data_IF_241623036498
#
_entry.id   IF_241623036498
#
_cell.length_a   1.000
_cell.length_b   1.000
_cell.length_c   1.000
_cell.angle_alpha   90.00
_cell.angle_beta   90.00
_cell.angle_gamma   90.00
#
_symmetry.space_group_name_H-M   'P 1'
#
loop_
_entity.id
_entity.type
_entity.pdbx_description
1 polymer ?
#
# COMPACT_ATOMS: atom_id res chain seq x y z
N UNK A 1 9.26 -9.74 -1.63
CA UNK A 1 10.32 -8.91 -1.11
C UNK A 1 10.65 -7.99 -2.50
N UNK A 2 9.91 -7.07 -2.66
CA UNK A 2 10.18 -5.98 -3.38
C UNK A 2 10.10 -4.38 -3.04
N UNK A 3 11.66 -4.22 -3.52
CA UNK A 3 12.10 -2.80 -2.93
C UNK A 3 12.21 -2.05 -4.14
N UNK A 4 11.55 -1.04 -4.33
CA UNK A 4 11.24 0.27 -5.26
C UNK A 4 11.31 1.79 -4.44
N UNK A 5 12.66 2.21 -4.93
CA UNK A 5 12.64 3.91 -4.69
C UNK A 5 11.54 4.71 -5.79
N UNK A 6 11.02 5.50 -5.81
CA UNK A 6 10.18 6.23 -6.46
C UNK A 6 9.24 5.59 -7.04
N UNK A 7 8.25 5.10 -7.05
CA UNK A 7 7.65 4.36 -8.01
C UNK A 7 6.63 5.15 -7.86
N UNK A 8 6.12 5.75 -8.90
CA UNK A 8 5.05 6.19 -9.77
C UNK A 8 3.99 5.29 -10.82
N UNK A 9 2.83 4.90 -10.13
CA UNK A 9 1.69 4.00 -11.13
C UNK A 9 0.95 5.08 -10.65
N UNK A 10 0.62 5.32 -12.42
CA UNK A 10 -0.72 5.93 -12.86
C UNK A 10 -1.99 5.66 -13.14
N UNK A 11 -3.05 5.38 -12.90
CA UNK A 11 -4.18 4.42 -13.63
C UNK A 11 -4.09 2.93 -13.92
N UNK A 12 -2.88 2.55 -13.28
CA UNK A 12 -2.61 0.91 -13.29
C UNK A 12 -3.66 0.19 -12.76
N UNK A 13 -3.85 -1.30 -13.31
CA UNK A 13 -4.31 -2.25 -12.52
C UNK A 13 -3.56 -3.12 -11.70
N UNK A 14 -3.33 -3.68 -10.50
CA UNK A 14 -2.67 -4.32 -9.76
C UNK A 14 -3.64 -5.37 -10.13
N UNK A 15 -3.05 -6.54 -9.64
CA UNK A 15 -3.39 -8.02 -10.14
C UNK A 15 -3.12 -8.70 -9.31
N UNK A 16 -3.49 -9.70 -8.50
CA UNK A 16 -2.63 -10.40 -7.70
C UNK A 16 -1.26 -10.38 -7.03
N UNK A 17 -1.68 -8.61 -5.96
CA UNK A 17 -0.19 -8.62 -5.45
C UNK A 17 -0.27 -8.70 -3.96
N UNK A 18 0.73 -9.76 -3.18
CA UNK A 18 0.63 -9.87 -2.25
C UNK A 18 1.93 -8.97 -1.60
N UNK A 19 2.31 -8.35 -0.54
CA UNK A 19 2.98 -7.84 0.49
C UNK A 19 3.64 -6.47 -1.05
N UNK A 20 2.87 -5.72 -1.29
CA UNK A 20 3.01 -4.64 -2.30
C UNK A 20 3.80 -3.54 -1.26
N UNK A 21 4.64 -2.92 -2.01
CA UNK A 21 5.37 -2.04 -1.89
C UNK A 21 6.12 -1.69 0.15
N UNK A 22 6.86 -2.83 0.13
CA UNK A 22 7.77 -3.24 1.64
C UNK A 22 8.81 -2.03 1.11
N UNK A 23 8.98 -0.98 2.35
CA UNK A 23 10.38 -0.91 2.14
C UNK A 23 10.51 0.18 0.91
N UNK A 24 8.87 0.74 0.42
CA UNK A 24 9.20 1.56 -0.63
C UNK A 24 8.58 3.04 -0.25
N UNK A 25 9.38 3.89 -1.28
CA UNK A 25 8.54 5.11 -1.31
C UNK A 25 7.60 5.50 -2.49
N UNK A 26 5.90 5.74 -2.21
CA UNK A 26 4.94 5.51 -3.65
C UNK A 26 4.46 6.56 -3.69
N UNK A 27 4.34 6.49 -4.53
CA UNK A 27 3.04 7.53 -5.79
C UNK A 27 1.90 6.20 -6.14
N UNK A 28 1.46 6.14 -5.89
CA UNK A 28 0.47 4.85 -6.56
C UNK A 28 -1.06 5.29 -6.40
N UNK A 29 -1.32 4.75 -8.33
CA UNK A 29 -3.36 5.05 -7.96
C UNK A 29 -3.18 4.15 -9.09
N UNK A 30 -4.30 2.95 -8.24
CA UNK A 30 -4.47 1.87 -8.63
C UNK A 30 -6.11 1.61 -9.19
N UNK A 31 -6.41 1.57 -9.97
CA UNK A 31 -8.04 1.20 -10.12
C UNK A 31 -8.64 0.15 -9.93
N UNK A 32 -8.04 -1.05 -9.24
CA UNK A 32 -7.88 -1.94 -8.63
C UNK A 32 -7.80 -2.25 -6.73
N UNK A 33 -8.48 -3.49 -6.36
CA UNK A 33 -8.17 -3.34 -5.20
C UNK A 33 -6.65 -4.35 -5.12
N UNK A 34 -5.62 -3.99 -3.80
CA UNK A 34 -4.36 -4.46 -3.57
C UNK A 34 -4.74 -5.57 -2.61
N UNK A 35 -4.12 -6.56 -2.82
CA UNK A 35 -4.44 -7.59 -2.01
C UNK A 35 -3.31 -7.32 -0.30
N UNK A 36 -2.59 -7.22 -1.01
CA UNK A 36 -2.01 -6.52 0.81
C UNK A 36 -0.50 -5.42 0.10
N UNK A 37 -0.56 -4.53 1.15
CA UNK A 37 0.43 -3.89 1.14
C UNK A 37 1.19 -4.15 2.94
N UNK A 38 2.63 -3.85 2.66
CA UNK A 38 3.88 -4.17 3.69
C UNK A 38 4.69 -2.52 4.12
N UNK A 39 4.83 -2.56 4.83
CA UNK A 39 5.76 -1.31 5.56
C UNK A 39 5.83 -0.31 4.34
N UNK A 40 5.26 0.35 3.71
CA UNK A 40 6.08 1.59 2.63
C UNK A 40 6.62 2.42 3.40
N UNK A 41 7.62 2.60 2.92
CA UNK A 41 8.31 3.95 4.00
C UNK A 41 7.20 5.25 3.97
N UNK A 42 6.88 5.92 2.70
CA UNK A 42 6.57 6.83 2.69
C UNK A 42 5.44 6.76 1.40
N UNK A 43 4.67 7.56 1.22
CA UNK A 43 3.72 8.11 0.37
C UNK A 43 2.53 8.02 0.02
N UNK A 44 2.18 8.30 -1.08
CA UNK A 44 0.19 7.76 -1.40
C UNK A 44 -0.23 6.44 -1.51
N UNK A 45 -0.61 6.13 -1.80
CA UNK A 45 -1.65 4.81 -2.19
C UNK A 45 -3.68 5.39 -2.36
N UNK A 46 -3.41 5.32 -3.27
CA UNK A 46 -4.92 5.42 -3.62
C UNK A 46 -5.34 3.98 -4.38
N UNK A 47 -6.70 2.94 -4.11
CA UNK A 47 -6.93 2.41 -4.88
C UNK A 47 -8.13 2.11 -4.61
N UNK A 48 -9.29 0.88 -5.20
CA UNK A 48 -10.21 0.64 -4.79
C UNK A 48 -10.63 0.20 -3.29
N UNK A 49 -9.53 -0.82 -2.75
CA UNK A 49 -9.59 -1.21 -1.69
C UNK A 49 -8.02 -2.15 -1.50
N UNK A 50 -8.08 -2.11 -0.36
CA UNK A 50 -6.78 -2.96 0.08
C UNK A 50 -6.72 -4.12 0.83
N UNK A 51 -6.71 -5.42 0.88
CA UNK A 51 -6.93 -6.29 1.58
C UNK A 51 -6.46 -6.67 2.77
N UNK A 52 -5.09 -6.90 2.74
CA UNK A 52 -4.08 -6.51 4.42
C UNK A 52 -3.15 -5.47 4.14
N UNK A 53 -3.12 -4.98 5.09
CA UNK A 53 -2.25 -3.75 5.77
C UNK A 53 -1.39 -4.19 6.67
N UNK A 54 -0.49 -4.64 6.07
CA UNK A 54 0.90 -4.99 7.37
C UNK A 54 1.89 -3.87 7.80
N UNK A 55 1.96 -3.66 9.17
CA UNK A 55 2.59 -2.35 9.40
C UNK A 55 3.31 -2.84 11.33
N UNK A 56 4.40 -4.15 10.81
CA UNK A 56 5.02 -5.10 11.58
C UNK A 56 6.44 -4.48 12.06
N UNK A 57 7.15 -3.71 11.19
CA UNK A 57 8.37 -3.07 11.50
C UNK A 57 7.93 -1.53 12.12
N UNK A 58 8.30 -1.76 13.51
CA UNK A 58 8.66 -0.68 14.07
C UNK A 58 9.30 0.85 13.69
N UNK A 59 10.40 0.55 13.23
CA UNK A 59 11.52 1.58 12.33
C UNK A 59 10.55 1.98 11.22
N UNK A 60 9.60 2.13 10.76
CA UNK A 60 8.26 2.56 9.79
C UNK A 60 7.37 3.12 10.52
N UNK A 61 7.20 4.37 10.26
CA UNK A 61 6.42 5.46 10.89
C UNK A 61 4.90 5.22 9.83
N UNK A 62 3.95 4.39 10.23
CA UNK A 62 2.84 3.91 9.30
C UNK A 62 2.40 5.43 9.03
N UNK A 63 2.38 6.59 9.93
CA UNK A 63 2.10 7.94 9.36
C UNK A 63 2.63 8.45 8.50
N UNK A 64 3.87 7.86 7.53
CA UNK A 64 4.30 8.53 6.58
C UNK A 64 3.84 8.06 5.23
N UNK A 65 2.67 7.17 5.08
CA UNK A 65 1.86 7.14 4.20
C UNK A 65 0.05 7.08 4.57
N UNK A 66 -0.10 7.76 2.84
CA UNK A 66 -1.61 7.91 2.76
C UNK A 66 -2.41 7.17 2.18
N UNK A 67 -3.84 6.96 2.36
CA UNK A 67 -4.51 5.58 1.69
C UNK A 67 -5.54 6.29 1.43
N UNK A 68 -5.53 6.80 0.25
CA UNK A 68 -6.84 6.36 -0.36
C UNK A 68 -7.94 5.81 -0.86
N UNK A 69 -8.25 5.40 -0.15
CA UNK A 69 -9.64 4.10 -0.53
C UNK A 69 -10.61 4.59 -1.27
N UNK A 70 -11.54 3.95 -2.28
CA UNK A 70 -12.76 4.04 -2.47
C UNK A 70 -13.38 2.97 -1.91
N UNK A 71 -13.45 1.92 -1.08
CA UNK A 71 -14.24 1.28 -0.76
C UNK A 71 -14.03 1.68 0.74
N UNK A 72 -15.10 1.71 1.85
CA UNK A 72 -14.88 1.71 3.27
C UNK A 72 -13.84 0.39 3.51
N UNK A 73 -12.74 0.87 4.33
CA UNK A 73 -11.66 0.07 5.22
C UNK A 73 -13.10 -0.93 6.14
N UNK A 74 -12.48 -2.17 5.39
CA UNK A 74 -13.18 -3.02 6.04
C UNK A 74 -11.85 -3.75 6.32
N UNK A 75 -10.63 -3.58 7.19
CA UNK A 75 -9.95 -4.03 8.07
C UNK A 75 -9.79 -4.46 8.78
N UNK A 76 -9.20 -5.52 8.93
CA UNK A 76 -8.03 -6.60 9.96
C UNK A 76 -7.59 -5.87 10.59
N UNK A 77 -7.13 -4.61 11.66
CA UNK A 77 -6.03 -4.16 11.78
C UNK A 77 -5.13 -5.52 13.08
N UNK A 78 -4.25 -5.64 12.09
CA UNK A 78 -3.21 -6.46 13.02
C UNK A 78 -2.15 -5.81 13.49
N UNK A 79 -2.05 -5.91 14.77
CA UNK A 79 -0.77 -5.17 15.94
C UNK A 79 -0.09 -6.56 15.82
#
# INVERSE_FOLDING_TARGET
MCYMENVKMENCTIINTDLAFEYSTVDVQANSRIDSVKNPISGTITASGIGELILDDPEIAAKNTKYQLAEEPEYAIRF
#
